data_IF_813769938049
#
_entry.id   IF_813769938049
#
_cell.length_a   1.000
_cell.length_b   1.000
_cell.length_c   1.000
_cell.angle_alpha   90.00
_cell.angle_beta   90.00
_cell.angle_gamma   90.00
#
_symmetry.space_group_name_H-M   'P 1'
#
loop_
_entity.id
_entity.type
_entity.pdbx_description
1 polymer ?
#
# COMPACT_ATOMS: atom_id res chain seq x y z
N UNK A 1 17.58 -30.18 1.68
CA UNK A 1 16.47 -29.23 2.08
C UNK A 1 17.22 -28.44 2.80
N UNK A 2 17.42 -27.08 2.14
CA UNK A 2 18.13 -26.09 2.99
C UNK A 2 17.20 -25.11 3.86
N UNK A 3 17.45 -25.02 5.21
CA UNK A 3 16.59 -24.75 5.81
C UNK A 3 16.57 -23.03 5.57
N UNK A 4 15.01 -22.66 5.24
CA UNK A 4 15.03 -21.09 4.94
C UNK A 4 14.73 -20.68 6.40
N UNK A 5 15.50 -19.96 7.00
CA UNK A 5 14.83 -19.03 8.23
C UNK A 5 13.97 -18.19 7.68
N UNK A 6 12.50 -18.62 8.40
CA UNK A 6 11.69 -17.95 8.59
C UNK A 6 11.10 -16.14 8.55
N UNK A 7 12.36 -16.00 9.77
CA UNK A 7 12.41 -14.45 10.18
C UNK A 7 12.70 -13.54 8.81
N UNK A 8 14.04 -14.46 8.17
CA UNK A 8 15.13 -13.77 7.70
C UNK A 8 14.21 -12.88 6.12
N UNK A 9 13.26 -13.49 5.50
CA UNK A 9 11.92 -12.51 4.50
C UNK A 9 11.17 -11.41 5.28
N UNK A 10 11.32 -11.84 6.45
CA UNK A 10 9.97 -10.67 6.83
C UNK A 10 10.82 -9.65 7.71
N UNK A 11 12.76 -9.39 7.92
CA UNK A 11 13.32 -8.85 8.60
C UNK A 11 13.73 -7.92 7.28
N UNK A 12 14.41 -8.42 6.05
CA UNK A 12 14.10 -7.81 4.61
C UNK A 12 12.87 -7.24 4.25
N UNK A 13 11.59 -7.30 4.45
CA UNK A 13 10.28 -6.65 4.12
C UNK A 13 10.49 -5.19 4.89
N UNK A 14 10.64 -5.42 6.48
CA UNK A 14 11.40 -4.04 7.32
C UNK A 14 12.41 -3.20 6.92
N UNK A 15 13.47 -3.92 6.26
CA UNK A 15 14.48 -3.00 5.90
C UNK A 15 14.53 -1.99 4.33
N UNK A 16 13.21 -2.58 3.58
CA UNK A 16 13.25 -1.98 1.92
C UNK A 16 11.74 -1.37 2.62
N UNK A 17 11.14 -1.40 3.52
CA UNK A 17 10.17 -0.19 4.31
C UNK A 17 11.29 0.91 4.98
N UNK A 18 11.96 0.56 5.81
CA UNK A 18 12.88 1.20 6.40
C UNK A 18 13.81 2.34 5.39
N UNK A 19 13.81 1.89 4.08
CA UNK A 19 14.39 2.65 3.18
C UNK A 19 13.51 3.53 2.61
N UNK A 20 12.47 3.00 2.51
CA UNK A 20 11.42 4.44 2.01
C UNK A 20 11.08 5.05 2.65
N UNK A 21 10.87 4.89 4.13
CA UNK A 21 11.05 6.10 5.25
C UNK A 21 11.62 7.32 5.22
N UNK A 22 13.09 6.21 4.89
CA UNK A 22 14.54 7.85 4.91
C UNK A 22 14.51 8.32 3.59
N UNK A 23 13.63 7.37 2.46
CA UNK A 23 13.61 8.27 1.28
C UNK A 23 12.67 9.76 1.52
N UNK A 24 11.54 9.24 1.73
CA UNK A 24 10.57 10.35 2.16
C UNK A 24 11.00 11.48 3.01
N UNK A 25 11.72 11.36 4.30
CA UNK A 25 12.29 11.92 5.26
C UNK A 25 13.32 13.22 4.66
N UNK A 26 14.23 12.34 4.20
CA UNK A 26 15.38 13.10 3.15
C UNK A 26 14.50 14.04 2.33
N UNK A 27 13.71 13.46 1.67
CA UNK A 27 12.64 14.58 0.60
C UNK A 27 11.85 15.33 1.23
N UNK A 28 11.81 15.70 2.28
CA UNK A 28 11.20 16.15 3.16
C UNK A 28 12.24 17.22 3.43
N UNK A 29 13.13 16.88 3.79
CA UNK A 29 14.45 17.55 4.64
C UNK A 29 14.30 18.66 3.13
N UNK A 30 14.29 18.10 2.25
CA UNK A 30 14.87 18.94 1.22
C UNK A 30 14.03 20.25 1.01
N UNK A 31 12.79 19.74 1.14
CA UNK A 31 12.39 20.51 0.89
C UNK A 31 10.83 20.26 1.85
N UNK A 32 11.12 21.44 3.33
CA UNK A 32 10.53 21.58 4.12
C UNK A 32 9.04 21.39 4.22
N UNK A 33 8.40 22.12 3.07
CA UNK A 33 6.92 22.89 3.56
C UNK A 33 6.01 21.84 2.08
N UNK A 34 7.10 20.69 1.82
CA UNK A 34 6.05 19.25 1.06
C UNK A 34 5.15 18.98 1.90
N UNK A 35 5.63 18.87 2.66
CA UNK A 35 4.91 17.70 3.93
C UNK A 35 4.42 18.86 4.74
N UNK A 36 3.16 18.39 5.81
CA UNK A 36 2.94 18.69 7.39
C UNK A 36 3.68 17.80 8.50
N UNK A 37 3.24 16.25 7.60
CA UNK A 37 4.14 15.26 8.87
C UNK A 37 3.86 14.03 7.84
N UNK A 38 4.60 13.45 8.12
CA UNK A 38 5.22 12.00 7.98
C UNK A 38 4.91 10.91 9.43
N UNK A 39 3.38 9.97 9.26
CA UNK A 39 3.33 8.56 10.04
C UNK A 39 4.13 7.40 9.12
N UNK A 40 4.23 6.53 10.26
CA UNK A 40 4.51 5.12 10.45
C UNK A 40 4.00 4.19 10.46
N UNK A 41 2.88 2.97 9.54
CA UNK A 41 2.45 2.56 10.76
C UNK A 41 1.23 2.54 11.38
N UNK A 42 0.70 3.56 10.73
CA UNK A 42 -0.46 3.70 11.16
C UNK A 42 -1.88 4.27 10.24
N UNK A 43 -2.85 4.82 11.31
CA UNK A 43 -3.94 5.14 10.07
C UNK A 43 -4.35 6.58 10.50
N UNK A 44 -5.05 6.91 9.56
CA UNK A 44 -5.63 8.48 9.95
C UNK A 44 -6.45 8.61 11.14
N UNK A 45 -6.11 9.50 11.89
CA UNK A 45 -6.67 10.21 13.16
C UNK A 45 -8.27 10.09 12.91
N UNK A 46 -8.97 10.37 12.00
CA UNK A 46 -10.26 10.55 11.72
C UNK A 46 -10.96 9.32 11.13
N UNK A 47 -10.50 7.76 10.85
CA UNK A 47 -10.65 6.54 10.82
C UNK A 47 -10.52 5.65 12.09
N UNK A 48 -11.77 5.96 12.57
CA UNK A 48 -12.21 5.90 14.06
C UNK A 48 -11.94 3.84 14.28
N UNK A 49 -12.41 2.96 13.27
CA UNK A 49 -12.05 1.88 13.16
C UNK A 49 -11.08 1.27 12.75
N UNK A 50 -10.98 0.26 13.45
CA UNK A 50 -9.71 -1.00 12.85
C UNK A 50 -9.71 -1.27 11.75
N UNK A 51 -10.52 -0.94 10.64
CA UNK A 51 -10.31 -1.67 9.03
C UNK A 51 -9.92 -0.92 8.34
N UNK A 52 -8.38 -0.68 8.58
CA UNK A 52 -7.95 0.35 7.44
C UNK A 52 -6.04 -0.41 7.27
N UNK A 53 -5.98 -0.46 6.02
CA UNK A 53 -5.11 -1.22 5.23
C UNK A 53 -4.38 -0.73 4.37
N UNK A 54 -4.27 0.51 4.26
CA UNK A 54 -3.61 1.45 3.86
C UNK A 54 -2.71 2.34 4.63
N UNK A 55 -1.68 1.38 5.83
CA UNK A 55 -1.16 2.06 7.01
C UNK A 55 0.36 2.07 6.92
N UNK A 56 1.01 1.23 5.94
CA UNK A 56 2.49 1.27 6.10
C UNK A 56 3.02 2.83 6.13
N UNK A 57 3.04 4.15 5.30
CA UNK A 57 3.30 4.92 5.29
C UNK A 57 2.04 5.96 4.89
N UNK A 58 2.28 7.03 6.30
CA UNK A 58 0.92 7.95 5.90
C UNK A 58 1.83 9.30 5.74
N UNK A 59 1.29 10.69 4.50
CA UNK A 59 1.70 11.84 4.97
C UNK A 59 0.55 12.57 4.52
N UNK A 60 0.70 13.90 5.09
CA UNK A 60 -0.15 14.73 4.60
C UNK A 60 0.94 16.32 4.42
N UNK A 61 0.16 16.52 2.97
CA UNK A 61 1.00 17.10 1.66
C UNK A 61 0.41 19.07 2.41
N UNK A 62 1.03 19.92 2.01
CA UNK A 62 0.98 21.33 2.39
C UNK A 62 -0.77 21.63 2.18
N UNK A 63 -1.37 20.94 1.67
CA UNK A 63 -2.73 20.88 0.56
C UNK A 63 -3.74 20.23 1.80
N UNK A 64 -3.20 19.83 3.26
CA UNK A 64 -4.03 18.74 3.69
C UNK A 64 -4.73 17.66 2.98
N UNK A 65 -3.65 17.32 2.33
CA UNK A 65 -4.21 15.72 1.13
C UNK A 65 -3.22 14.78 1.80
N UNK A 66 -3.51 13.28 1.96
CA UNK A 66 -3.17 12.55 1.93
C UNK A 66 -2.11 11.95 0.80
N UNK A 67 -1.37 11.34 1.44
CA UNK A 67 -0.58 10.29 0.53
C UNK A 67 -0.44 8.73 1.48
N UNK A 68 -0.62 8.53 0.63
CA UNK A 68 -0.99 6.98 1.15
C UNK A 68 0.21 5.80 0.54
N UNK A 69 0.74 5.06 1.34
CA UNK A 69 1.89 4.29 0.53
C UNK A 69 1.47 3.17 1.00
N UNK A 70 1.28 1.46 0.72
CA UNK A 70 1.75 0.46 0.99
C UNK A 70 2.63 -0.13 0.34
N UNK A 71 3.31 -0.97 1.13
CA UNK A 71 5.21 -1.21 0.64
C UNK A 71 5.07 -2.67 0.79
N UNK A 72 5.35 -3.58 -0.82
CA UNK A 72 5.61 -4.95 0.13
C UNK A 72 7.45 -5.25 -1.02
N UNK A 73 7.59 -6.08 0.09
CA UNK A 73 8.53 -6.67 -0.54
C UNK A 73 8.80 -7.88 -1.12
N UNK A 74 9.85 -8.40 -2.21
CA UNK A 74 9.52 -9.87 -2.87
C UNK A 74 10.94 -10.17 -2.47
N UNK A 75 11.17 -11.58 -1.77
CA UNK A 75 12.72 -11.96 -1.78
C UNK A 75 13.39 -12.22 -3.29
N UNK A 76 12.35 -12.61 -4.24
CA UNK A 76 12.82 -13.00 -5.61
C UNK A 76 12.06 -12.50 -6.49
N UNK A 77 12.24 -10.82 -7.10
CA UNK A 77 11.64 -10.44 -7.49
C UNK A 77 11.31 -10.84 -8.93
N UNK A 78 12.48 -11.77 -9.58
CA UNK A 78 12.30 -12.02 -11.08
C UNK A 78 11.16 -13.82 -11.37
N UNK A 79 11.71 -14.73 -9.85
CA UNK A 79 10.43 -15.56 -9.71
C UNK A 79 9.29 -15.46 -9.34
N UNK A 80 9.14 -14.09 -8.65
CA UNK A 80 7.81 -14.30 -7.75
C UNK A 80 7.14 -12.95 -8.66
N UNK A 81 6.83 -12.81 -9.66
CA UNK A 81 6.52 -11.32 -10.25
C UNK A 81 4.78 -11.15 -9.98
N UNK A 82 4.55 -10.04 -9.51
CA UNK A 82 3.05 -9.96 -9.05
C UNK A 82 1.97 -10.20 -10.08
N UNK A 83 1.15 -10.99 -9.73
CA UNK A 83 -0.08 -11.67 -10.62
C UNK A 83 -1.26 -10.96 -10.21
N UNK A 84 -2.21 -10.82 -11.23
CA UNK A 84 -3.39 -10.37 -10.37
C UNK A 84 -4.18 -11.19 -9.19
N UNK A 85 -3.70 -12.63 -9.40
CA UNK A 85 -4.04 -13.52 -8.18
C UNK A 85 -3.49 -13.21 -6.77
N UNK A 86 -1.94 -12.46 -6.83
CA UNK A 86 -1.68 -11.77 -5.55
C UNK A 86 -2.29 -10.64 -4.68
N UNK A 87 -3.06 -10.09 -5.67
CA UNK A 87 -4.35 -8.95 -5.47
C UNK A 87 -5.72 -9.73 -5.38
N UNK A 88 -6.01 -10.33 -5.84
CA UNK A 88 -7.87 -10.13 -6.38
C UNK A 88 -7.80 -11.84 -5.46
N UNK A 89 -6.64 -12.91 -4.86
CA UNK A 89 -7.20 -14.52 -4.27
C UNK A 89 -7.61 -13.69 -3.08
N UNK A 90 -8.62 -14.65 -2.56
CA UNK A 90 -9.71 -14.73 -1.04
C UNK A 90 -9.13 -15.75 -0.07
N UNK A 91 -8.95 -15.80 0.92
CA UNK A 91 -8.40 -17.18 1.61
C UNK A 91 -9.73 -17.59 2.77
N UNK A 92 -9.72 -18.58 3.25
CA UNK A 92 -10.43 -18.55 4.01
C UNK A 92 -10.22 -18.97 5.49
N UNK A 93 -10.72 -17.96 6.14
CA UNK A 93 -11.18 -17.80 7.68
C UNK A 93 -11.10 -19.21 8.37
N UNK A 94 -10.65 -19.24 9.49
CA UNK A 94 -10.76 -20.43 10.53
C UNK A 94 -11.89 -20.48 11.05
N UNK A 95 -12.91 -19.95 11.07
CA UNK A 95 -14.57 -20.15 10.64
C UNK A 95 -15.49 -20.52 9.57
N UNK A 96 -14.20 -20.59 8.41
CA UNK A 96 -14.84 -21.04 6.97
C UNK A 96 -15.54 -19.63 6.27
N UNK A 97 -15.63 -18.42 6.65
CA UNK A 97 -15.84 -17.43 5.71
C UNK A 97 -14.74 -16.58 4.78
N UNK A 98 -14.77 -15.81 3.57
CA UNK A 98 -13.97 -15.63 2.96
C UNK A 98 -13.12 -14.24 3.40
N UNK A 99 -11.68 -14.13 3.38
CA UNK A 99 -11.06 -12.92 4.23
C UNK A 99 -11.34 -12.03 2.98
N UNK A 100 -11.34 -10.82 3.30
CA UNK A 100 -11.29 -10.06 1.71
C UNK A 100 -9.38 -9.98 1.55
N UNK A 101 -9.47 -9.63 -0.21
CA UNK A 101 -8.19 -9.69 -0.68
C UNK A 101 -7.63 -8.37 -0.75
N UNK A 102 -5.95 -8.34 -1.14
CA UNK A 102 -5.60 -7.30 -0.79
C UNK A 102 -6.05 -5.88 -1.24
N UNK A 103 -6.92 -5.93 -2.53
CA UNK A 103 -7.29 -4.84 -3.04
C UNK A 103 -8.43 -4.78 -2.41
N UNK A 104 -9.35 -5.48 -2.35
CA UNK A 104 -10.73 -5.43 -1.55
C UNK A 104 -10.73 -4.23 0.03
N UNK A 105 -9.38 -4.67 0.93
CA UNK A 105 -8.84 -4.04 1.69
C UNK A 105 -8.68 -2.87 1.54
N UNK A 106 -7.78 -2.33 0.44
CA UNK A 106 -7.42 -1.26 0.11
C UNK A 106 -8.25 -0.32 -0.40
N UNK A 107 -9.54 -1.28 -1.05
CA UNK A 107 -10.82 0.00 -1.51
C UNK A 107 -11.34 0.16 -0.46
N UNK A 108 -11.34 -0.47 0.38
CA UNK A 108 -11.87 -0.11 2.16
C UNK A 108 -11.42 1.17 2.39
N UNK A 109 -10.34 0.92 2.18
CA UNK A 109 -9.72 1.93 3.14
C UNK A 109 -9.50 3.18 2.17
N UNK A 110 -9.31 3.10 0.73
CA UNK A 110 -9.23 4.34 0.19
C UNK A 110 -10.77 5.61 0.00
N UNK A 111 -12.05 4.22 0.33
CA UNK A 111 -12.87 4.84 -0.16
C UNK A 111 -13.92 4.76 1.49
N UNK A 112 -12.82 5.12 2.48
CA UNK A 112 -13.39 5.45 3.90
C UNK A 112 -14.26 6.76 3.76
N UNK A 113 -15.70 7.31 4.16
CA UNK A 113 -16.06 8.22 4.32
C UNK A 113 -15.20 9.32 4.77
N UNK A 114 -14.46 9.13 6.28
CA UNK A 114 -13.67 10.27 6.93
C UNK A 114 -12.48 11.13 5.91
N UNK A 115 -12.38 10.28 4.43
CA UNK A 115 -11.40 10.44 3.98
C UNK A 115 -11.32 11.19 2.47
N UNK A 116 -13.50 11.47 2.62
CA UNK A 116 -13.69 11.37 1.00
C UNK A 116 -12.83 12.62 0.54
N UNK A 117 -12.48 12.94 -0.65
CA UNK A 117 -11.94 13.96 -1.51
C UNK A 117 -10.55 14.18 -0.79
N UNK A 118 -9.97 13.97 0.14
CA UNK A 118 -8.87 14.25 0.67
C UNK A 118 -7.20 13.37 0.92
N UNK A 119 -7.68 12.28 -0.08
CA UNK A 119 -6.65 11.37 -0.53
C UNK A 119 -6.15 11.97 -2.06
N UNK A 120 -5.23 12.62 -2.08
CA UNK A 120 -4.77 12.44 -3.25
C UNK A 120 -3.90 11.59 -4.18
N UNK A 121 -3.34 10.64 -3.72
CA UNK A 121 -2.67 9.21 -3.93
C UNK A 121 -2.23 8.50 -2.92
N UNK A 122 -2.36 7.08 -3.65
CA UNK A 122 -2.67 5.78 -2.96
C UNK A 122 -1.81 4.99 -3.60
N UNK A 123 -0.43 4.44 -3.01
CA UNK A 123 0.72 3.73 -3.72
C UNK A 123 0.87 2.15 -3.50
N UNK A 124 1.34 1.48 -4.25
CA UNK A 124 1.62 0.45 -3.71
C UNK A 124 3.07 0.34 -4.83
N UNK A 125 4.23 0.64 -3.65
CA UNK A 125 5.38 0.46 -3.81
C UNK A 125 6.19 -0.53 -3.32
N UNK A 126 6.98 -1.54 -4.33
CA UNK A 126 7.18 -2.59 -4.24
C UNK A 126 8.85 -2.89 -5.18
N UNK A 127 9.87 -3.77 -4.87
CA UNK A 127 10.99 -3.82 -5.53
C UNK A 127 10.17 -5.41 -6.27
N UNK A 128 9.18 -5.96 -6.38
CA UNK A 128 8.41 -6.95 -7.43
C UNK A 128 8.34 -6.07 -8.72
N UNK A 129 8.35 -7.64 -9.36
CA UNK A 129 8.46 -7.12 -11.32
C UNK A 129 6.70 -7.63 -11.60
N UNK A 130 5.97 -7.02 -12.00
CA UNK A 130 4.62 -7.18 -12.80
C UNK A 130 4.80 -8.13 -13.59
N UNK A 131 3.58 -9.62 -13.44
CA UNK A 131 3.32 -10.39 -14.68
C UNK A 131 2.54 -9.14 -15.98
N UNK A 132 2.98 -10.06 -17.49
CA UNK A 132 2.61 -9.35 -18.48
C UNK A 132 1.19 -8.92 -18.00
N UNK A 133 0.29 -9.67 -17.43
CA UNK A 133 -1.28 -9.50 -17.17
C UNK A 133 -1.51 -8.37 -16.42
N UNK A 134 -0.05 -7.62 -15.72
CA UNK A 134 -0.29 -6.40 -14.95
C UNK A 134 0.31 -4.89 -15.71
N UNK A 135 1.68 -5.57 -16.27
CA UNK A 135 1.94 -4.55 -17.17
C UNK A 135 1.13 -4.07 -18.21
N UNK A 136 0.38 -4.95 -18.93
CA UNK A 136 -0.70 -3.89 -19.67
C UNK A 136 -1.37 -3.25 -19.59
N UNK A 137 -1.38 -2.94 -18.39
CA UNK A 137 -2.85 -2.32 -17.66
C UNK A 137 -1.79 -1.02 -16.36
N UNK A 138 -0.55 -1.35 -17.28
CA UNK A 138 0.32 -0.06 -16.05
C UNK A 138 0.88 0.83 -17.19
N UNK A 139 0.10 2.22 -16.72
CA UNK A 139 0.83 3.37 -17.49
C UNK A 139 1.50 3.98 -16.85
N UNK A 140 3.07 3.67 -17.45
CA UNK A 140 4.07 4.77 -16.49
C UNK A 140 4.04 4.21 -15.38
N UNK A 141 3.79 3.09 -14.81
CA UNK A 141 3.88 2.53 -13.29
C UNK A 141 2.21 2.63 -12.79
N UNK A 142 1.53 3.19 -13.19
CA UNK A 142 -0.02 3.47 -12.43
C UNK A 142 -1.08 2.76 -13.31
N UNK A 143 -2.13 2.26 -12.46
CA UNK A 143 -3.30 1.71 -12.24
C UNK A 143 -4.33 2.84 -12.53
N UNK A 144 -5.02 3.31 -13.07
CA UNK A 144 -6.17 3.89 -13.00
C UNK A 144 -7.44 3.03 -12.49
N UNK A 145 -8.00 3.24 -11.20
CA UNK A 145 -9.31 2.65 -10.38
C UNK A 145 -10.12 3.62 -10.77
N UNK A 146 -11.20 3.38 -11.68
CA UNK A 146 -12.19 4.46 -11.38
C UNK A 146 -13.01 3.76 -10.66
N UNK A 147 -13.13 4.45 -9.48
CA UNK A 147 -14.39 4.74 -9.02
C UNK A 147 -15.70 5.02 -8.87
N UNK A 148 -17.28 4.72 -9.31
CA UNK A 148 -18.34 5.68 -9.34
C UNK A 148 -18.40 5.30 -8.25
N UNK A 149 -18.31 6.34 -7.53
CA UNK A 149 -19.43 7.13 -6.00
C UNK A 149 -20.58 7.71 -6.33
N UNK A 150 -21.44 6.40 -6.92
CA UNK A 150 -23.23 6.69 -6.60
C UNK A 150 -23.47 7.55 -5.50
N UNK A 151 -23.49 8.64 -6.11
CA UNK A 151 -24.12 9.82 -5.05
C UNK A 151 -25.82 9.20 -4.88
N UNK A 152 -26.14 8.93 -3.64
CA UNK A 152 -27.92 8.69 -3.64
C UNK A 152 -28.12 10.16 -3.09
#
# INVERSE_FOLDING_TARGET
>A
MTRKNPVSSIRRGFEYQDIWDLYLCADWLKNPRKFKWIWFETVPNEVQDRDFHLDDILLCDAEDSYLLYQIKYKQDPSAGKWSWDDFLKQEKSKKGGLLLSLIQKWFKSYFKPALEGRIRTASFVTNGLAKDEISDFLNASFVQILGKTSRK
#
